data_IF_839464694496
#
_entry.id   IF_839464694496
#
_cell.length_a   1.000
_cell.length_b   1.000
_cell.length_c   1.000
_cell.angle_alpha   90.00
_cell.angle_beta   90.00
_cell.angle_gamma   90.00
#
_symmetry.space_group_name_H-M   'P 1'
#
loop_
_entity.id
_entity.type
_entity.pdbx_description
1 polymer ?
#
# COMPACT_ATOMS: atom_id res chain seq x y z
N UNK A 1 33.87 -17.92 16.30
CA UNK A 1 35.30 -17.29 16.13
C UNK A 1 34.88 -16.86 14.78
N UNK A 2 34.82 -15.14 15.25
CA UNK A 2 34.67 -14.53 13.63
C UNK A 2 34.73 -13.02 14.47
N UNK A 3 35.58 -12.54 15.25
CA UNK A 3 35.56 -10.81 14.73
C UNK A 3 34.59 -10.00 14.63
N UNK A 4 33.59 -9.13 15.98
CA UNK A 4 33.92 -8.21 16.44
C UNK A 4 35.27 -7.36 16.69
N UNK A 5 35.40 -6.82 15.35
CA UNK A 5 36.14 -5.93 14.97
C UNK A 5 35.92 -4.63 15.34
N UNK A 6 36.24 -3.38 16.49
CA UNK A 6 35.57 -2.33 16.75
C UNK A 6 36.33 -1.42 15.05
N UNK A 7 35.07 -1.22 14.68
CA UNK A 7 34.94 -0.13 14.34
C UNK A 7 34.46 1.12 14.57
N UNK A 8 35.26 2.32 14.46
CA UNK A 8 35.22 3.31 15.46
C UNK A 8 33.85 4.03 15.83
N UNK A 9 33.63 5.15 16.72
CA UNK A 9 32.00 5.56 17.09
C UNK A 9 31.46 6.32 16.15
N UNK A 10 31.44 5.76 14.94
CA UNK A 10 30.11 6.40 14.39
C UNK A 10 28.84 5.62 15.05
N UNK A 11 27.92 6.40 15.67
CA UNK A 11 27.02 6.06 15.88
C UNK A 11 25.88 5.03 14.82
N UNK A 12 26.14 3.62 15.37
CA UNK A 12 25.87 2.14 14.63
C UNK A 12 24.28 3.05 14.82
N UNK A 13 23.86 3.11 13.42
CA UNK A 13 22.25 3.36 12.93
C UNK A 13 21.80 2.05 13.19
N UNK A 14 20.96 2.19 14.58
CA UNK A 14 19.96 1.45 15.41
C UNK A 14 18.32 1.30 14.50
N UNK A 15 18.16 1.88 13.64
CA UNK A 15 17.04 1.78 12.89
C UNK A 15 17.48 0.97 11.62
N UNK A 16 19.04 1.04 11.28
CA UNK A 16 19.13 0.02 9.97
C UNK A 16 19.41 -1.43 10.70
N UNK A 17 19.67 -1.20 11.89
CA UNK A 17 20.33 -3.07 12.59
C UNK A 17 18.81 -3.08 13.38
N UNK A 18 17.74 -3.43 12.83
CA UNK A 18 16.59 -3.16 13.54
C UNK A 18 15.96 -5.03 12.99
N UNK A 19 15.75 -5.51 13.87
CA UNK A 19 15.64 -7.28 13.11
C UNK A 19 14.10 -7.27 12.62
N UNK A 20 14.12 -8.07 11.62
CA UNK A 20 12.96 -8.56 9.87
C UNK A 20 11.89 -7.91 11.04
N UNK A 21 11.51 -8.95 12.06
CA UNK A 21 10.00 -9.16 12.51
C UNK A 21 9.59 -7.63 13.43
N UNK A 22 10.60 -6.98 13.88
CA UNK A 22 10.31 -5.32 13.87
C UNK A 22 10.38 -4.27 12.78
N UNK A 23 10.75 -4.79 11.86
CA UNK A 23 10.55 -3.70 11.06
C UNK A 23 8.98 -4.14 10.38
N UNK A 24 8.73 -5.35 9.97
CA UNK A 24 7.43 -5.33 10.02
C UNK A 24 6.29 -5.41 10.69
N UNK A 25 6.61 -5.08 11.46
CA UNK A 25 5.69 -4.46 12.99
C UNK A 25 5.47 -3.09 12.52
N UNK A 26 7.00 -2.47 12.36
CA UNK A 26 6.06 -1.06 12.77
C UNK A 26 6.09 -0.67 11.32
N UNK A 27 6.03 -1.24 10.03
CA UNK A 27 5.37 -1.51 8.77
C UNK A 27 4.20 -1.09 8.53
N UNK A 28 3.45 -2.56 9.44
CA UNK A 28 2.74 -2.88 9.66
C UNK A 28 1.19 -1.86 10.33
N UNK A 29 2.03 -0.96 10.86
CA UNK A 29 0.96 0.46 11.71
C UNK A 29 1.24 2.00 10.45
N UNK A 30 1.98 1.80 9.56
CA UNK A 30 2.13 2.39 8.81
C UNK A 30 0.94 2.27 7.33
N UNK A 31 0.59 3.80 7.10
CA UNK A 31 -0.02 3.83 5.64
C UNK A 31 0.84 3.18 4.73
N UNK A 32 0.27 2.51 3.59
CA UNK A 32 1.43 2.18 2.38
C UNK A 32 2.23 3.25 1.87
N UNK A 33 1.76 4.31 1.36
CA UNK A 33 2.67 5.61 1.29
C UNK A 33 3.73 5.75 2.05
N UNK A 34 3.27 5.79 3.95
CA UNK A 34 4.69 6.29 5.05
C UNK A 34 5.62 4.63 4.61
N UNK A 35 4.94 3.71 4.70
CA UNK A 35 5.77 2.41 4.50
C UNK A 35 6.38 2.66 3.44
N UNK A 36 6.09 2.80 2.12
CA UNK A 36 7.11 2.96 0.88
C UNK A 36 8.32 4.28 1.57
N UNK A 37 8.19 5.11 2.24
CA UNK A 37 8.87 6.46 2.13
C UNK A 37 9.82 5.87 3.17
N UNK A 38 9.58 4.97 4.10
CA UNK A 38 10.93 4.37 4.90
C UNK A 38 11.93 3.17 4.32
N UNK A 39 11.81 2.83 2.94
CA UNK A 39 12.29 2.65 2.04
C UNK A 39 14.03 3.22 1.42
N UNK A 40 14.01 4.89 2.10
CA UNK A 40 15.44 5.16 2.12
C UNK A 40 16.06 4.96 3.75
N UNK A 41 15.83 4.44 4.39
CA UNK A 41 16.16 4.23 5.75
C UNK A 41 17.56 2.68 5.63
N UNK A 42 16.90 1.87 5.00
CA UNK A 42 18.28 1.04 5.08
C UNK A 42 17.15 -0.12 3.57
N UNK A 43 18.47 -1.25 3.04
CA UNK A 43 18.28 -2.14 2.53
C UNK A 43 17.01 -3.14 2.97
N UNK A 44 16.90 -3.35 4.37
CA UNK A 44 16.01 -4.12 4.84
C UNK A 44 14.15 -3.42 4.69
N UNK A 45 14.16 -2.09 4.74
CA UNK A 45 13.29 -1.41 4.58
C UNK A 45 12.71 -1.19 3.30
N UNK A 46 13.55 -1.03 2.84
CA UNK A 46 13.42 -1.06 1.19
C UNK A 46 12.71 -2.37 0.71
N UNK A 47 12.94 -3.53 0.91
CA UNK A 47 12.58 -4.74 0.76
C UNK A 47 11.32 -5.41 1.39
N UNK A 48 11.06 -4.59 2.40
CA UNK A 48 10.09 -5.22 3.70
C UNK A 48 8.22 -4.71 2.87
N UNK A 49 8.54 -3.10 2.39
CA UNK A 49 7.14 -2.72 2.02
C UNK A 49 6.15 -3.42 1.25
N UNK A 50 6.97 -3.69 -0.03
CA UNK A 50 6.08 -4.74 -0.99
C UNK A 50 5.43 -6.12 -0.51
N UNK A 51 6.08 -6.47 0.70
CA UNK A 51 5.58 -7.87 1.45
C UNK A 51 4.12 -7.73 2.38
N UNK A 52 3.92 -6.42 2.56
CA UNK A 52 2.47 -5.92 3.91
C UNK A 52 1.09 -6.73 3.45
N UNK A 53 0.53 -7.17 4.40
CA UNK A 53 -0.37 -7.90 4.10
C UNK A 53 -1.65 -7.33 4.07
N UNK A 54 -1.62 -5.94 4.56
CA UNK A 54 -2.66 -4.90 4.76
C UNK A 54 -2.20 -3.74 3.71
N UNK A 55 -2.99 -3.65 2.50
CA UNK A 55 -2.66 -2.76 1.69
C UNK A 55 -3.86 -1.76 2.10
N UNK A 56 -3.77 -0.68 2.61
CA UNK A 56 -4.71 0.45 3.12
C UNK A 56 -3.91 1.71 1.91
N UNK A 57 -5.11 2.19 1.33
CA UNK A 57 -4.58 3.26 0.30
C UNK A 57 -5.87 4.72 0.53
N UNK A 58 -5.68 5.36 0.88
CA UNK A 58 -6.17 6.52 0.54
C UNK A 58 -5.48 7.93 -0.09
N UNK A 59 -6.85 9.07 -0.51
CA UNK A 59 -6.32 9.67 -1.19
C UNK A 59 -4.86 10.70 -0.72
N UNK A 60 -4.59 10.75 0.43
CA UNK A 60 -3.02 11.21 0.94
C UNK A 60 -1.99 10.86 0.21
N UNK A 61 -1.84 9.67 -0.45
CA UNK A 61 -1.03 9.07 -1.06
C UNK A 61 -0.64 9.81 -2.37
N UNK A 62 -1.41 10.66 -2.60
CA UNK A 62 -1.21 11.76 -3.80
C UNK A 62 -0.37 12.40 -2.92
N UNK A 63 0.39 13.53 -2.86
CA UNK A 63 1.24 14.60 -2.26
C UNK A 63 0.21 15.90 -2.92
N UNK A 64 0.12 17.05 -1.47
CA UNK A 64 -0.64 17.90 -2.16
C UNK A 64 -0.25 18.90 -2.93
N UNK A 65 0.87 19.24 -2.90
CA UNK A 65 1.82 19.79 -4.13
C UNK A 65 1.63 18.92 -5.68
N UNK A 66 0.72 18.31 -5.71
CA UNK A 66 0.68 17.74 -7.20
C UNK A 66 0.08 18.15 -7.89
N UNK A 67 -1.54 19.19 -7.86
CA UNK A 67 -2.21 19.88 -8.41
C UNK A 67 -3.63 20.02 -7.39
N UNK A 68 -4.14 20.99 -7.92
CA UNK A 68 -5.81 21.32 -7.52
C UNK A 68 -6.57 20.60 -8.63
N UNK A 69 -6.60 20.08 -9.33
CA UNK A 69 -6.86 19.92 -10.64
C UNK A 69 -7.52 18.23 -9.61
N UNK A 70 -9.05 17.33 -9.68
CA UNK A 70 -9.26 16.26 -9.12
C UNK A 70 -8.94 15.10 -10.26
N UNK A 71 -8.89 15.61 -10.91
CA UNK A 71 -8.97 14.65 -12.36
C UNK A 71 -7.29 13.82 -12.11
N UNK A 72 -6.40 14.95 -11.77
CA UNK A 72 -5.00 14.76 -11.90
C UNK A 72 -4.52 13.98 -10.81
N UNK A 73 -5.43 14.45 -9.64
CA UNK A 73 -5.18 13.39 -8.27
C UNK A 73 -5.49 12.08 -8.59
N UNK A 74 -6.94 12.14 -8.79
CA UNK A 74 -6.97 10.71 -9.24
C UNK A 74 -6.11 9.69 -10.17
N UNK A 75 -5.62 10.17 -10.96
CA UNK A 75 -4.66 9.40 -12.16
C UNK A 75 -3.42 9.33 -11.70
N UNK A 76 -2.98 9.76 -10.62
CA UNK A 76 -1.59 9.97 -9.70
C UNK A 76 -1.92 8.67 -8.62
N UNK A 77 -2.93 8.90 -8.10
CA UNK A 77 -3.63 8.17 -7.07
C UNK A 77 -3.59 6.47 -7.87
N UNK A 78 -4.54 6.76 -8.77
CA UNK A 78 -4.76 5.09 -9.52
C UNK A 78 -3.33 4.47 -9.96
N UNK A 79 -2.31 5.45 -10.26
CA UNK A 79 -0.94 4.80 -10.75
C UNK A 79 -0.30 4.27 -9.50
N UNK A 80 -0.56 4.85 -8.48
CA UNK A 80 0.47 5.00 -7.31
C UNK A 80 -0.43 3.02 -6.80
N UNK A 81 -1.93 3.04 -6.95
CA UNK A 81 -2.15 1.46 -6.44
C UNK A 81 -1.83 0.57 -7.54
N UNK A 82 -1.86 0.67 -8.98
CA UNK A 82 -1.49 -0.02 -9.73
C UNK A 82 0.24 -0.21 -9.51
N UNK A 83 0.80 0.63 -9.17
CA UNK A 83 2.49 0.12 -9.44
C UNK A 83 2.83 -0.82 -8.04
N UNK A 84 2.24 -0.61 -6.94
CA UNK A 84 1.72 -1.24 -5.87
C UNK A 84 1.57 -2.46 -5.87
N UNK A 85 0.20 -3.14 -6.41
CA UNK A 85 0.07 -3.90 -6.80
C UNK A 85 0.72 -4.82 -7.41
N UNK A 86 1.32 -4.23 -8.89
CA UNK A 86 2.71 -4.92 -9.69
C UNK A 86 3.74 -5.56 -8.84
N UNK A 87 4.67 -4.53 -8.14
CA UNK A 87 5.26 -4.63 -7.43
C UNK A 87 5.12 -5.76 -6.04
N UNK A 88 3.97 -5.86 -5.11
CA UNK A 88 3.43 -6.55 -4.26
C UNK A 88 3.56 -8.10 -4.64
N UNK A 89 4.58 -8.79 -3.70
CA UNK A 89 5.24 -10.15 -3.36
C UNK A 89 5.64 -10.53 -2.57
N UNK A 90 3.88 -10.35 -1.57
CA UNK A 90 3.63 -11.35 -0.58
C UNK A 90 2.12 -11.09 -0.41
N UNK A 91 1.62 -12.33 0.51
CA UNK A 91 0.11 -12.86 0.90
C UNK A 91 -0.68 -11.21 0.65
N UNK A 92 -1.95 -10.87 0.54
CA UNK A 92 -3.29 -9.58 0.62
C UNK A 92 -4.33 -10.00 1.55
N UNK A 93 -3.90 -10.39 2.73
CA UNK A 93 -4.96 -10.11 3.82
C UNK A 93 -5.84 -9.22 3.54
N UNK A 94 -5.57 -7.97 3.39
CA UNK A 94 -6.71 -6.55 3.65
C UNK A 94 -6.24 -5.71 2.39
N UNK A 95 -7.08 -5.29 1.51
CA UNK A 95 -6.90 -4.39 0.85
C UNK A 95 -7.92 -3.40 0.69
N UNK A 96 -7.86 -1.96 0.79
CA UNK A 96 -8.86 -1.15 1.23
C UNK A 96 -8.60 -0.15 0.60
N UNK A 97 -9.55 1.01 -0.23
CA UNK A 97 -9.04 2.23 -1.27
C UNK A 97 -10.20 3.52 -0.44
N UNK A 98 -9.54 4.15 0.16
CA UNK A 98 -10.36 5.27 1.19
C UNK A 98 -10.42 6.48 0.25
N UNK A 99 -11.76 7.03 -0.33
CA UNK A 99 -11.65 7.75 -1.76
C UNK A 99 -12.54 9.08 -1.10
N UNK A 100 -12.34 9.53 0.54
CA UNK A 100 -13.55 9.78 1.30
C UNK A 100 -13.50 11.89 0.85
N UNK A 101 -12.26 12.01 -0.65
CA UNK A 101 -12.27 13.23 -0.86
C UNK A 101 -12.21 13.60 -2.67
N UNK A 102 -12.34 12.34 -3.04
CA UNK A 102 -12.37 11.87 -4.42
C UNK A 102 -13.37 11.11 -5.16
N UNK A 103 -13.79 11.36 -6.21
CA UNK A 103 -15.22 10.71 -6.20
C UNK A 103 -14.24 9.29 -7.41
N UNK A 104 -13.50 8.76 -6.99
CA UNK A 104 -13.16 7.32 -7.94
C UNK A 104 -13.62 6.75 -8.20
N UNK A 105 -14.56 6.52 -8.00
CA UNK A 105 -15.83 5.56 -7.68
C UNK A 105 -16.65 6.11 -9.03
N UNK A 106 -16.88 7.41 -9.06
CA UNK A 106 -17.69 8.28 -10.05
C UNK A 106 -16.01 8.49 -10.96
N UNK A 107 -15.20 8.69 -11.40
CA UNK A 107 -14.80 9.17 -12.50
C UNK A 107 -13.53 7.83 -12.87
N UNK A 108 -13.10 6.72 -12.16
CA UNK A 108 -12.39 5.69 -12.85
C UNK A 108 -13.25 5.00 -13.83
N UNK A 109 -11.96 4.68 -14.81
CA UNK A 109 -12.72 3.85 -16.12
C UNK A 109 -12.80 2.32 -15.12
N UNK A 110 -13.86 2.11 -15.02
CA UNK A 110 -14.18 0.93 -14.55
C UNK A 110 -13.30 -0.31 -14.79
N UNK A 111 -12.54 -0.65 -15.57
CA UNK A 111 -11.42 -1.10 -15.89
C UNK A 111 -10.33 -1.62 -15.22
N UNK A 112 -9.87 -0.66 -14.60
CA UNK A 112 -9.05 -0.15 -13.75
C UNK A 112 -9.24 -1.39 -12.09
N UNK A 113 -10.35 -0.76 -12.36
CA UNK A 113 -10.77 -1.64 -10.48
C UNK A 113 -11.02 -2.89 -11.13
N UNK A 114 -11.67 -3.60 -12.06
CA UNK A 114 -11.87 -5.08 -12.27
C UNK A 114 -10.40 -5.33 -12.49
N UNK A 115 -9.73 -4.92 -13.49
CA UNK A 115 -8.36 -5.50 -13.55
C UNK A 115 -7.78 -5.43 -11.80
N UNK A 116 -7.33 -4.99 -10.75
CA UNK A 116 -7.41 -4.83 -9.41
C UNK A 116 -8.28 -5.74 -8.51
N UNK A 117 -9.08 -6.12 -9.30
CA UNK A 117 -9.94 -7.41 -8.43
C UNK A 117 -9.84 -8.31 -9.09
N UNK A 118 -9.59 -8.61 -10.17
CA UNK A 118 -9.27 -9.88 -10.77
C UNK A 118 -7.29 -10.67 -10.32
N UNK A 119 -6.53 -9.35 -10.04
CA UNK A 119 -5.42 -9.45 -9.45
C UNK A 119 -5.63 -10.10 -8.42
N UNK A 120 -6.39 -9.06 -7.47
CA UNK A 120 -6.11 -9.77 -6.21
C UNK A 120 -7.20 -11.08 -5.69
N UNK A 121 -7.87 -11.45 -6.90
CA UNK A 121 -8.51 -12.99 -7.14
C UNK A 121 -7.96 -13.76 -7.29
N UNK A 122 -7.15 -13.93 -8.09
CA UNK A 122 -5.59 -14.12 -8.50
C UNK A 122 -4.41 -14.57 -7.74
N UNK A 123 -4.50 -13.85 -6.72
CA UNK A 123 -3.41 -13.99 -5.25
C UNK A 123 -4.12 -14.25 -4.31
N UNK A 124 -5.53 -14.23 -3.95
CA UNK A 124 -6.40 -14.68 -2.93
C UNK A 124 -6.35 -16.21 -2.61
N UNK A 125 -5.87 -16.63 -1.43
CA UNK A 125 -6.33 -18.07 -0.84
C UNK A 125 -7.67 -17.85 0.15
N UNK A 126 -7.52 -16.85 0.92
CA UNK A 126 -8.24 -16.46 1.74
C UNK A 126 -9.55 -15.43 2.11
N UNK A 127 -10.89 -15.88 2.02
CA UNK A 127 -11.92 -15.61 1.22
C UNK A 127 -12.09 -14.19 2.25
N UNK A 128 -12.14 -13.24 2.54
CA UNK A 128 -12.33 -11.85 3.65
C UNK A 128 -12.33 -10.74 2.62
N UNK A 129 -11.31 -10.56 1.38
CA UNK A 129 -10.86 -9.83 0.66
C UNK A 129 -11.57 -9.17 0.11
N UNK A 130 -12.51 -10.47 -0.68
CA UNK A 130 -13.73 -10.47 -1.86
C UNK A 130 -15.46 -10.00 -1.50
N UNK A 131 -15.18 -9.69 0.20
CA UNK A 131 -16.56 -9.44 0.71
C UNK A 131 -16.90 -8.16 1.02
N UNK A 132 -15.75 -7.42 1.26
CA UNK A 132 -15.74 -6.07 1.27
C UNK A 132 -15.81 -5.01 -0.02
N UNK A 133 -15.24 -5.58 -0.83
CA UNK A 133 -15.50 -4.82 -1.98
C UNK A 133 -16.63 -5.17 -2.80
N UNK A 134 -17.21 -6.50 -2.76
CA UNK A 134 -18.45 -7.05 -3.50
C UNK A 134 -19.76 -6.27 -2.03
N UNK A 135 -19.84 -5.82 -1.25
CA UNK A 135 -20.29 -5.23 -0.10
C UNK A 135 -20.12 -3.99 -0.78
N UNK A 136 -19.28 -3.20 -0.70
CA UNK A 136 -19.07 -1.23 -1.41
C UNK A 136 -19.76 -1.70 -2.70
N UNK A 137 -19.83 -2.48 -3.64
CA UNK A 137 -20.39 -2.50 -4.70
C UNK A 137 -22.06 -2.54 -4.74
N UNK A 138 -22.20 -3.26 -4.01
CA UNK A 138 -23.73 -3.50 -3.74
C UNK A 138 -24.85 -2.59 -2.82
N UNK A 139 -23.52 -1.62 -1.99
CA UNK A 139 -24.33 -0.47 -1.31
C UNK A 139 -24.14 0.65 -2.15
N UNK A 140 -23.34 0.62 -3.23
CA UNK A 140 -23.68 1.82 -4.11
C UNK A 140 -24.88 1.89 -5.52
N UNK A 141 -24.80 0.30 -5.31
CA UNK A 141 -25.61 -0.12 -6.54
C UNK A 141 -27.14 0.19 -6.38
N UNK A 142 -27.51 -0.34 -5.11
CA UNK A 142 -29.04 0.03 -3.79
C UNK A 142 -29.08 1.30 -3.78
N UNK A 143 -27.90 2.48 -3.53
CA UNK A 143 -28.04 3.38 -3.47
C UNK A 143 -28.22 4.77 -4.60
N UNK A 144 -28.15 3.68 -5.81
CA UNK A 144 -29.24 4.56 -7.26
C UNK A 144 -30.14 4.24 -7.76
N UNK A 145 -31.05 3.14 -7.06
CA UNK A 145 -32.47 2.55 -7.25
C UNK A 145 -33.30 3.87 -6.48
#
# INVERSE_FOLDING_TARGET
MSTCEIVKDAELDKISCLPGHVIDQILSYLPIKEAMRTSVLSSEWSNKWYTLPNLVFDVRCVSAAASQDPSVINDKFLSIVDHVLLLHNGPINKFEINDYYCNLVGLSQMTDIDRWILHLIGRCCAGKASYTLYQSKISLLMHKL
#
